data_IF_906346634515
#
_entry.id   IF_906346634515
#
_cell.length_a   1.000
_cell.length_b   1.000
_cell.length_c   1.000
_cell.angle_alpha   90.00
_cell.angle_beta   90.00
_cell.angle_gamma   90.00
#
_symmetry.space_group_name_H-M   'P 1'
#
loop_
_entity.id
_entity.type
_entity.pdbx_description
1 polymer ?
#
# COMPACT_ATOMS: atom_id res chain seq x y z
N UNK A 1 -11.10 -46.84 -14.23
CA UNK A 1 -9.55 -46.61 -14.29
C UNK A 1 -10.05 -45.22 -13.62
N UNK A 2 -10.03 -44.99 -12.51
CA UNK A 2 -9.50 -44.00 -11.93
C UNK A 2 -9.45 -42.42 -12.10
N UNK A 3 -10.53 -41.97 -11.91
CA UNK A 3 -10.41 -40.07 -12.29
C UNK A 3 -9.95 -39.63 -10.96
N UNK A 4 -9.09 -39.86 -10.42
CA UNK A 4 -7.67 -39.43 -9.19
C UNK A 4 -6.87 -38.30 -9.85
N UNK A 5 -6.89 -37.45 -10.83
CA UNK A 5 -5.97 -36.15 -10.59
C UNK A 5 -6.36 -35.01 -10.02
N UNK A 6 -7.40 -35.01 -9.16
CA UNK A 6 -7.55 -33.96 -8.07
C UNK A 6 -6.69 -33.46 -7.17
N UNK A 7 -5.97 -32.72 -7.17
CA UNK A 7 -4.70 -32.32 -6.53
C UNK A 7 -3.81 -31.15 -6.86
N UNK A 8 -3.72 -30.89 -8.19
CA UNK A 8 -3.17 -29.85 -9.02
C UNK A 8 -3.88 -28.58 -7.73
N UNK A 9 -3.40 -28.26 -6.95
CA UNK A 9 -3.08 -27.00 -5.96
C UNK A 9 -3.02 -25.88 -7.21
N UNK A 10 -4.27 -25.14 -7.02
CA UNK A 10 -3.67 -23.98 -7.96
C UNK A 10 -2.75 -23.17 -8.29
N UNK A 11 -1.85 -22.96 -9.11
CA UNK A 11 -0.73 -22.31 -8.85
C UNK A 11 -1.51 -20.66 -8.46
N UNK A 12 -0.78 -19.97 -7.18
CA UNK A 12 -1.13 -18.94 -6.45
C UNK A 12 -1.29 -17.83 -7.17
N UNK A 13 -0.31 -17.46 -8.26
CA UNK A 13 0.23 -16.65 -8.77
C UNK A 13 -0.69 -16.57 -10.52
N UNK A 14 -1.54 -17.63 -11.07
CA UNK A 14 -2.64 -17.61 -11.71
C UNK A 14 -3.13 -16.73 -12.46
N UNK A 15 -3.18 -15.63 -10.62
CA UNK A 15 -4.51 -14.21 -11.60
C UNK A 15 -3.54 -13.17 -11.52
N UNK A 16 -2.21 -13.55 -10.84
CA UNK A 16 -1.26 -11.90 -11.34
C UNK A 16 -0.71 -11.74 -12.92
N UNK A 17 -1.39 -10.88 -13.05
CA UNK A 17 -1.22 -9.96 -14.89
C UNK A 17 -0.69 -8.97 -14.29
N UNK A 18 1.12 -9.16 -14.21
CA UNK A 18 1.68 -7.96 -14.38
C UNK A 18 1.84 -7.11 -15.89
N UNK A 19 1.52 -7.49 -17.11
CA UNK A 19 1.45 -6.61 -18.32
C UNK A 19 0.13 -5.85 -18.32
N UNK A 20 -0.94 -6.79 -18.01
CA UNK A 20 -2.30 -5.99 -17.57
C UNK A 20 -2.01 -4.58 -16.33
N UNK A 21 -1.82 -5.12 -15.52
CA UNK A 21 -1.50 -3.89 -14.59
C UNK A 21 -0.34 -2.64 -14.86
N UNK A 22 0.47 -3.11 -15.55
CA UNK A 22 1.29 -2.50 -16.38
C UNK A 22 0.54 -1.36 -17.46
N UNK A 23 0.01 -2.01 -17.93
CA UNK A 23 -1.10 -1.57 -19.00
C UNK A 23 -1.46 -0.24 -18.64
N UNK A 24 -2.92 -0.91 -17.09
CA UNK A 24 -3.51 0.22 -16.66
C UNK A 24 -2.74 1.42 -15.84
N UNK A 25 -1.62 1.46 -15.00
CA UNK A 25 -0.54 2.11 -14.37
C UNK A 25 -0.16 3.09 -15.47
N UNK A 26 -0.18 2.92 -17.09
CA UNK A 26 0.34 4.13 -18.12
C UNK A 26 -0.84 4.66 -18.38
N UNK A 27 -2.55 3.98 -18.45
CA UNK A 27 -3.72 4.49 -18.97
C UNK A 27 -3.58 5.41 -17.94
N UNK A 28 -3.70 5.39 -16.12
CA UNK A 28 -3.56 6.45 -15.49
C UNK A 28 -2.43 7.69 -15.24
N UNK A 29 -1.15 7.37 -15.71
CA UNK A 29 -0.08 8.64 -16.08
C UNK A 29 -0.17 9.36 -17.20
N UNK A 30 -1.27 8.32 -18.20
CA UNK A 30 -1.93 9.14 -19.31
C UNK A 30 -3.01 10.58 -18.88
N UNK A 31 -3.93 10.44 -17.84
CA UNK A 31 -4.83 10.77 -17.40
C UNK A 31 -4.72 12.10 -17.03
N UNK A 32 -5.17 13.36 -17.07
CA UNK A 32 -5.07 14.46 -16.73
C UNK A 32 -5.19 14.12 -15.14
N UNK A 33 -4.42 14.87 -14.01
CA UNK A 33 -4.33 15.09 -12.57
C UNK A 33 -5.92 14.40 -11.85
N UNK A 34 -6.66 15.45 -12.21
CA UNK A 34 -8.22 15.79 -10.77
C UNK A 34 -8.85 14.14 -11.51
N UNK A 35 -8.70 13.54 -12.63
CA UNK A 35 -9.33 12.08 -12.74
C UNK A 35 -8.24 11.08 -12.60
N UNK A 36 -6.68 11.30 -12.49
CA UNK A 36 -5.93 9.84 -12.60
C UNK A 36 -5.77 10.21 -11.07
N UNK A 37 -6.07 10.67 -10.21
CA UNK A 37 -5.85 10.73 -8.22
C UNK A 37 -6.51 9.58 -7.98
N UNK A 38 -7.85 9.43 -8.21
CA UNK A 38 -8.44 8.49 -7.43
C UNK A 38 -8.19 7.52 -8.14
N UNK A 39 -7.89 7.20 -9.66
CA UNK A 39 -7.75 5.99 -10.77
C UNK A 39 -6.45 5.80 -9.59
N UNK A 40 -5.23 6.08 -9.72
CA UNK A 40 -3.96 5.85 -9.30
C UNK A 40 -3.90 5.12 -7.97
N UNK A 41 -4.35 5.67 -6.85
CA UNK A 41 -4.83 5.08 -5.83
C UNK A 41 -5.78 3.78 -5.76
N UNK A 42 -6.28 3.56 -6.77
CA UNK A 42 -7.22 2.11 -7.49
C UNK A 42 -6.18 1.01 -7.88
N UNK A 43 -5.32 1.33 -8.74
CA UNK A 43 -4.39 0.82 -9.27
C UNK A 43 -3.10 0.64 -8.32
N UNK A 44 -2.89 1.48 -7.74
CA UNK A 44 -1.56 0.91 -6.68
C UNK A 44 -2.32 -0.08 -5.15
N UNK A 45 -3.50 0.12 -5.12
CA UNK A 45 -4.13 -1.17 -4.41
C UNK A 45 -4.15 -2.43 -4.97
N UNK A 46 -4.42 -2.84 -6.13
CA UNK A 46 -4.46 -3.75 -7.72
C UNK A 46 -3.03 -4.44 -7.19
N UNK A 47 -2.16 -3.47 -7.40
CA UNK A 47 -0.67 -3.81 -7.55
C UNK A 47 -0.02 -4.22 -6.01
N UNK A 48 -0.13 -3.76 -4.97
CA UNK A 48 -0.37 -3.84 -3.81
C UNK A 48 -0.46 -5.77 -3.42
N UNK A 49 -1.70 -5.50 -3.62
CA UNK A 49 -2.52 -7.41 -3.79
C UNK A 49 -1.39 -8.20 -4.37
N UNK A 50 -0.92 -8.05 -5.63
CA UNK A 50 -0.62 -8.55 -6.38
C UNK A 50 0.83 -9.30 -5.87
N UNK A 51 1.70 -7.86 -5.14
CA UNK A 51 2.55 -8.31 -4.74
C UNK A 51 3.08 -8.75 -3.49
N UNK A 52 1.72 -8.35 -2.71
CA UNK A 52 1.48 -9.30 -1.35
C UNK A 52 0.99 -11.09 -1.86
N UNK A 53 0.31 -11.32 -2.69
CA UNK A 53 0.45 -12.90 -3.29
C UNK A 53 1.95 -12.99 -3.97
N UNK A 54 2.13 -12.56 -4.47
CA UNK A 54 3.88 -12.78 -5.02
C UNK A 54 5.04 -12.63 -4.17
N UNK A 55 4.60 -12.18 -2.54
CA UNK A 55 5.61 -12.70 -1.38
C UNK A 55 5.35 -13.58 -1.00
N UNK A 56 4.06 -14.03 -0.83
CA UNK A 56 3.40 -15.24 -0.22
C UNK A 56 3.86 -16.36 -0.48
N UNK A 57 3.66 -16.42 -2.14
CA UNK A 57 4.32 -17.34 -2.66
C UNK A 57 5.56 -17.61 -2.42
N UNK A 58 6.70 -16.87 -2.80
CA UNK A 58 8.12 -16.80 -2.48
C UNK A 58 8.44 -16.87 -1.03
N UNK A 59 7.68 -16.71 -0.18
CA UNK A 59 8.17 -16.83 1.25
C UNK A 59 8.01 -18.62 1.25
N UNK A 60 6.75 -19.14 0.79
CA UNK A 60 6.30 -20.60 0.69
C UNK A 60 7.32 -21.21 -0.04
N UNK A 61 7.75 -21.02 -1.09
CA UNK A 61 8.95 -21.79 -2.12
C UNK A 61 10.37 -21.64 -0.81
N UNK A 62 10.76 -20.34 -0.30
CA UNK A 62 11.38 -20.54 0.87
C UNK A 62 11.42 -21.37 1.73
N UNK A 63 10.52 -21.48 2.61
CA UNK A 63 10.27 -22.89 3.45
C UNK A 63 10.35 -24.25 2.93
N UNK A 64 10.10 -24.07 1.91
CA UNK A 64 9.73 -25.80 1.00
C UNK A 64 11.53 -25.76 1.55
N UNK A 65 12.39 -25.08 0.43
CA UNK A 65 13.71 -24.99 0.50
C UNK A 65 14.42 -25.25 1.71
N UNK A 66 13.83 -24.42 2.38
CA UNK A 66 14.71 -24.46 4.19
C UNK A 66 13.88 -25.62 5.02
N UNK A 67 13.19 -26.22 4.75
CA UNK A 67 12.88 -27.37 5.59
C UNK A 67 13.08 -28.90 4.84
N UNK A 68 13.53 -28.69 3.98
CA UNK A 68 14.05 -29.97 2.60
C UNK A 68 15.26 -29.76 2.95
N UNK A 69 16.59 -29.33 3.83
CA UNK A 69 18.17 -29.23 4.13
C UNK A 69 18.66 -28.74 3.05
N UNK A 70 18.23 -28.23 1.42
CA UNK A 70 19.00 -28.62 0.77
C UNK A 70 19.68 -27.33 0.31
N UNK A 71 18.82 -26.08 1.18
CA UNK A 71 19.12 -24.76 0.91
C UNK A 71 19.65 -24.16 2.30
N UNK A 72 20.57 -23.37 2.25
CA UNK A 72 21.01 -22.83 3.95
C UNK A 72 20.17 -21.43 3.61
N UNK A 73 20.13 -20.94 5.15
CA UNK A 73 19.62 -19.44 5.02
C UNK A 73 19.92 -18.74 4.69
N UNK A 74 21.61 -18.90 3.93
CA UNK A 74 22.40 -17.99 3.46
C UNK A 74 21.94 -17.82 1.77
N UNK A 75 21.65 -19.13 1.31
CA UNK A 75 21.53 -19.06 0.19
C UNK A 75 20.32 -18.44 -0.06
N UNK A 76 19.23 -18.61 0.26
CA UNK A 76 17.91 -17.81 0.14
C UNK A 76 18.48 -16.32 0.72
N UNK A 77 18.76 -16.20 1.57
CA UNK A 77 19.09 -14.97 1.66
C UNK A 77 19.66 -14.27 0.58
N UNK A 78 20.60 -14.78 0.04
CA UNK A 78 21.55 -14.27 -1.30
C UNK A 78 20.61 -13.73 -2.76
N UNK A 79 19.03 -15.44 -2.49
CA UNK A 79 18.26 -14.77 -3.52
C UNK A 79 17.13 -13.73 -3.27
N UNK A 80 17.04 -13.82 -1.91
CA UNK A 80 15.92 -12.79 -1.60
C UNK A 80 16.34 -11.25 -1.63
N UNK A 81 17.40 -11.59 -0.75
CA UNK A 81 17.81 -10.01 -0.66
C UNK A 81 19.39 -9.31 -1.10
N UNK A 82 19.53 -10.27 -2.24
CA UNK A 82 20.81 -9.60 -2.63
C UNK A 82 22.26 -10.12 -1.77
N UNK A 83 22.26 -10.39 -0.57
CA UNK A 83 23.55 -10.19 0.29
C UNK A 83 23.14 -12.00 1.52
N UNK A 84 23.67 -12.59 1.33
CA UNK A 84 24.03 -13.36 2.36
C UNK A 84 24.09 -12.97 3.90
N UNK A 85 24.54 -12.05 4.05
CA UNK A 85 24.34 -10.97 5.53
C UNK A 85 22.80 -11.23 6.16
N UNK A 86 21.73 -11.55 5.33
CA UNK A 86 20.40 -11.43 5.66
C UNK A 86 19.58 -12.56 6.20
N UNK A 87 20.49 -13.54 6.31
CA UNK A 87 20.07 -14.92 6.89
C UNK A 87 19.12 -14.97 7.98
N UNK A 88 19.62 -14.32 8.77
CA UNK A 88 18.62 -14.44 9.85
C UNK A 88 17.15 -13.60 9.41
N UNK A 89 16.97 -12.78 8.76
CA UNK A 89 15.50 -12.38 8.31
C UNK A 89 14.80 -13.04 7.20
N UNK A 90 15.83 -13.81 6.78
CA UNK A 90 15.20 -14.84 5.39
C UNK A 90 14.82 -16.21 6.50
N UNK A 91 15.72 -16.59 7.17
CA UNK A 91 15.10 -17.48 8.40
C UNK A 91 13.65 -17.33 9.10
N UNK A 92 13.47 -16.10 10.10
CA UNK A 92 12.48 -15.43 10.21
C UNK A 92 11.34 -15.60 9.17
N UNK A 93 11.45 -15.00 7.87
CA UNK A 93 10.36 -15.48 6.93
C UNK A 93 10.04 -17.11 6.33
N UNK A 94 11.08 -18.13 6.40
CA UNK A 94 11.27 -19.29 6.27
C UNK A 94 10.35 -20.02 7.00
N UNK A 95 10.74 -19.34 8.46
CA UNK A 95 9.77 -20.20 9.68
C UNK A 95 8.45 -19.70 10.34
N UNK A 96 7.98 -18.60 9.22
CA UNK A 96 7.24 -17.85 9.61
C UNK A 96 5.76 -18.80 8.80
N UNK A 97 5.99 -19.07 7.28
CA UNK A 97 5.74 -19.46 6.34
C UNK A 97 4.76 -20.58 6.30
N UNK A 98 4.40 -21.46 5.54
CA UNK A 98 3.46 -22.87 5.85
C UNK A 98 4.46 -23.44 4.57
N UNK A 99 5.26 -24.07 4.63
CA UNK A 99 6.10 -24.53 3.20
C UNK A 99 4.49 -25.73 2.58
N UNK A 100 4.24 -25.53 1.64
CA UNK A 100 3.64 -26.42 0.53
C UNK A 100 3.64 -28.33 0.26
N UNK A 101 3.48 -29.05 0.30
CA UNK A 101 3.49 -30.45 -0.35
C UNK A 101 4.27 -30.82 -0.73
N UNK A 102 4.60 -30.04 -1.81
CA UNK A 102 5.46 -30.15 -3.00
C UNK A 102 5.89 -28.95 -3.71
N UNK A 103 7.03 -29.34 -4.23
CA UNK A 103 7.13 -27.86 -5.32
C UNK A 103 8.75 -28.69 -6.25
N UNK A 104 7.90 -28.39 -7.35
CA UNK A 104 8.71 -28.91 -8.21
C UNK A 104 9.55 -27.86 -8.83
N UNK A 105 10.78 -27.96 -8.76
CA UNK A 105 12.03 -27.28 -8.98
C UNK A 105 12.37 -26.35 -8.14
N UNK A 106 11.97 -26.17 -6.71
CA UNK A 106 12.06 -25.45 -5.79
C UNK A 106 13.00 -24.22 -6.07
N UNK A 107 13.80 -24.42 -6.02
CA UNK A 107 15.11 -23.05 -6.25
C UNK A 107 15.15 -22.27 -7.78
N UNK A 108 14.81 -23.10 -9.02
CA UNK A 108 13.94 -22.25 -9.96
C UNK A 108 12.86 -21.42 -9.84
N UNK A 109 12.15 -21.94 -8.59
CA UNK A 109 10.63 -21.42 -8.59
C UNK A 109 10.87 -20.20 -7.54
N UNK A 110 11.69 -20.72 -6.95
CA UNK A 110 11.66 -19.24 -5.89
C UNK A 110 12.49 -18.02 -6.73
N UNK A 111 13.92 -18.06 -7.66
CA UNK A 111 14.59 -17.57 -8.43
C UNK A 111 12.83 -16.52 -8.84
N UNK A 112 12.10 -17.71 -9.56
CA UNK A 112 11.28 -16.74 -10.65
C UNK A 112 10.00 -15.80 -9.62
N UNK A 113 9.65 -16.23 -8.50
CA UNK A 113 8.90 -15.61 -7.66
C UNK A 113 9.32 -13.94 -6.85
N UNK A 114 10.76 -14.80 -6.87
CA UNK A 114 11.61 -13.56 -6.21
C UNK A 114 11.52 -12.34 -7.55
N UNK A 115 11.71 -12.79 -8.76
CA UNK A 115 11.96 -11.68 -9.88
C UNK A 115 10.76 -11.10 -10.11
N UNK A 116 9.24 -11.95 -9.88
CA UNK A 116 8.16 -11.57 -10.18
C UNK A 116 7.57 -10.72 -9.07
N UNK A 117 8.13 -10.70 -7.72
CA UNK A 117 8.08 -9.68 -6.28
C UNK A 117 8.93 -8.52 -6.74
N UNK A 118 10.33 -8.69 -7.20
CA UNK A 118 10.76 -7.56 -7.38
C UNK A 118 10.42 -6.34 -8.71
N UNK A 119 9.78 -7.19 -9.50
CA UNK A 119 8.19 -6.38 -11.06
C UNK A 119 7.83 -5.82 -10.62
N UNK A 120 6.53 -6.41 -9.53
CA UNK A 120 5.96 -5.99 -8.77
C UNK A 120 5.89 -4.54 -7.59
N UNK A 121 7.42 -4.90 -7.25
CA UNK A 121 7.90 -3.54 -6.05
C UNK A 121 7.98 -2.51 -6.86
N UNK A 122 8.22 -2.91 -7.90
CA UNK A 122 9.23 -1.63 -8.80
C UNK A 122 7.72 -0.88 -9.04
N UNK A 123 6.68 -2.07 -9.81
CA UNK A 123 5.32 -1.09 -10.73
C UNK A 123 4.66 -0.48 -9.40
N UNK A 124 4.63 -0.85 -7.84
CA UNK A 124 4.34 -0.30 -7.49
C UNK A 124 4.40 0.95 -6.58
N UNK A 125 6.03 1.36 -6.81
CA UNK A 125 6.52 2.50 -6.53
C UNK A 125 6.38 3.55 -7.05
N UNK A 126 6.29 3.08 -8.84
CA UNK A 126 5.94 3.70 -9.71
C UNK A 126 4.07 4.23 -9.80
N UNK A 127 3.38 3.36 -9.30
CA UNK A 127 1.95 3.66 -9.08
C UNK A 127 1.91 4.68 -7.43
N UNK A 128 2.67 4.78 -6.71
CA UNK A 128 2.45 5.25 -5.36
C UNK A 128 3.32 6.68 -6.06
N UNK A 129 4.23 6.84 -6.25
CA UNK A 129 4.97 8.00 -7.06
C UNK A 129 3.36 8.66 -8.00
N UNK A 130 3.18 7.92 -9.55
CA UNK A 130 1.56 8.50 -9.81
C UNK A 130 0.50 8.77 -8.95
N UNK A 131 0.05 8.89 -7.81
CA UNK A 131 -0.47 9.04 -6.75
C UNK A 131 -0.37 9.76 -6.19
N UNK A 132 0.91 10.36 -5.98
CA UNK A 132 1.13 11.72 -5.30
C UNK A 132 1.34 12.58 -6.01
N UNK A 133 1.70 12.65 -7.27
CA UNK A 133 1.88 13.71 -8.37
C UNK A 133 0.26 14.14 -8.77
N UNK A 134 -0.64 13.00 -8.88
CA UNK A 134 -2.28 13.35 -9.02
C UNK A 134 -2.62 14.10 -7.84
N UNK A 135 -2.13 13.81 -6.70
CA UNK A 135 -3.03 14.07 -5.77
C UNK A 135 -2.45 15.63 -5.33
N UNK A 136 -1.00 15.96 -5.49
CA UNK A 136 -0.66 17.59 -6.30
C UNK A 136 -1.05 18.33 -7.15
N UNK A 137 -1.39 17.78 -7.86
CA UNK A 137 -1.67 18.81 -9.28
C UNK A 137 -3.20 18.77 -9.38
N UNK A 138 -3.84 17.74 -9.06
CA UNK A 138 -5.12 17.67 -9.23
C UNK A 138 -6.25 19.19 -8.55
N UNK A 139 -7.00 19.86 -9.63
CA UNK A 139 -7.52 20.72 -9.27
C UNK A 139 -8.64 20.97 -8.39
N UNK A 140 -9.19 21.85 -7.83
CA UNK A 140 -10.39 21.94 -6.88
C UNK A 140 -11.15 21.92 -7.90
N UNK A 141 -12.04 21.12 -8.47
CA UNK A 141 -13.27 21.09 -9.40
C UNK A 141 -14.70 21.69 -8.24
N UNK A 142 -14.74 22.66 -8.17
CA UNK A 142 -15.96 23.13 -6.90
C UNK A 142 -17.21 23.63 -8.34
N UNK A 143 -18.26 23.13 -8.06
CA UNK A 143 -19.50 23.77 -8.63
C UNK A 143 -19.75 25.19 -8.79
N UNK A 144 -20.40 25.97 -9.18
CA UNK A 144 -20.51 27.17 -9.73
C UNK A 144 -22.02 27.80 -8.11
N UNK A 145 -22.66 26.79 -7.96
CA UNK A 145 -23.42 27.36 -6.60
C UNK A 145 -22.94 27.25 -5.45
N UNK A 146 -22.92 28.51 -4.58
CA UNK A 146 -22.33 28.30 -3.51
C UNK A 146 -22.84 26.89 -2.42
N UNK A 147 -23.83 27.22 -1.96
CA UNK A 147 -24.71 25.71 -1.16
C UNK A 147 -24.03 24.29 -1.75
N UNK A 148 -24.29 24.10 -3.06
CA UNK A 148 -23.74 23.04 -3.24
C UNK A 148 -21.74 23.40 -3.75
N UNK A 149 -21.09 24.10 -3.51
CA UNK A 149 -19.48 24.10 -2.62
C UNK A 149 -19.40 23.59 -1.59
N UNK A 150 -20.49 24.27 -0.64
CA UNK A 150 -20.33 23.77 0.88
C UNK A 150 -20.76 22.36 0.80
N UNK A 151 -21.31 21.75 0.46
CA UNK A 151 -21.62 20.75 0.11
C UNK A 151 -20.70 19.70 -0.21
N UNK A 152 -20.03 19.87 -1.46
CA UNK A 152 -18.88 19.24 -2.50
C UNK A 152 -17.78 19.48 -1.44
N UNK A 153 -17.40 20.74 -1.00
CA UNK A 153 -15.91 20.96 0.16
C UNK A 153 -15.80 19.80 1.19
N UNK A 154 -17.31 19.97 1.62
CA UNK A 154 -17.38 18.75 2.81
C UNK A 154 -17.22 17.43 2.87
N UNK A 155 -18.08 16.83 1.85
CA UNK A 155 -17.75 15.41 1.22
C UNK A 155 -16.49 15.58 0.95
N UNK A 156 -15.73 16.17 0.18
CA UNK A 156 -14.66 16.09 -0.11
C UNK A 156 -13.23 16.04 0.93
N UNK A 157 -13.63 17.28 2.48
CA UNK A 157 -13.23 16.94 3.96
C UNK A 157 -13.13 15.55 4.48
N UNK A 158 -14.36 14.88 4.34
CA UNK A 158 -14.76 13.83 4.83
C UNK A 158 -13.89 12.46 4.33
N UNK A 159 -14.11 12.70 2.83
CA UNK A 159 -13.47 11.37 1.76
C UNK A 159 -11.93 11.60 2.36
N UNK A 160 -11.52 12.64 2.01
CA UNK A 160 -10.05 13.10 1.78
C UNK A 160 -9.51 12.45 3.60
N UNK A 161 -9.90 12.72 4.75
CA UNK A 161 -9.91 12.17 6.20
C UNK A 161 -9.96 10.98 6.22
N UNK A 162 -10.97 10.13 5.83
CA UNK A 162 -11.15 8.94 5.74
C UNK A 162 -10.00 8.23 4.92
N UNK A 163 -9.60 8.79 4.04
CA UNK A 163 -8.31 8.17 3.42
C UNK A 163 -6.71 8.37 4.06
N UNK A 164 -6.78 9.45 4.16
CA UNK A 164 -5.46 9.83 5.88
C UNK A 164 -5.74 8.93 6.44
N UNK A 165 -6.57 8.74 7.06
CA UNK A 165 -6.53 7.28 8.18
C UNK A 165 -6.22 5.87 7.80
N UNK A 166 -6.67 5.75 6.57
CA UNK A 166 -6.54 4.23 5.94
C UNK A 166 -5.01 4.23 5.48
N UNK A 167 -4.30 4.88 5.04
CA UNK A 167 -3.11 5.18 4.65
C UNK A 167 -1.93 5.64 6.08
N UNK A 168 -2.39 6.11 6.99
CA UNK A 168 -1.52 6.19 7.98
C UNK A 168 -1.34 5.08 9.06
N UNK A 169 -2.95 4.20 9.07
CA UNK A 169 -2.97 3.13 9.51
C UNK A 169 -1.95 1.63 8.93
N UNK A 170 -1.92 1.42 7.31
CA UNK A 170 -0.87 1.09 6.82
C UNK A 170 0.40 1.40 6.85
N UNK A 171 0.60 2.66 6.74
CA UNK A 171 2.24 3.11 7.32
C UNK A 171 2.49 2.65 8.56
N UNK A 172 1.89 3.04 9.47
CA UNK A 172 2.26 2.53 10.59
C UNK A 172 2.39 0.98 10.59
N UNK A 173 1.54 -0.10 10.67
CA UNK A 173 1.59 -0.93 10.72
C UNK A 173 2.78 -1.64 9.96
N UNK A 174 3.35 -1.34 8.51
CA UNK A 174 4.53 -1.82 8.07
C UNK A 174 5.62 -1.13 8.93
N UNK A 175 5.92 0.22 9.49
CA UNK A 175 6.99 0.58 10.13
C UNK A 175 7.06 -0.90 11.11
N UNK A 176 5.73 -1.16 11.74
CA UNK A 176 5.42 -1.85 13.40
C UNK A 176 6.42 -3.29 12.79
N UNK A 177 5.76 -3.37 11.21
CA UNK A 177 6.28 -4.58 10.93
C UNK A 177 8.35 -4.52 10.98
N UNK A 178 8.65 -3.28 10.43
CA UNK A 178 10.11 -3.40 10.71
C UNK A 178 10.49 -3.80 11.92
N UNK A 179 10.01 -2.90 12.90
CA UNK A 179 10.32 -3.07 14.27
C UNK A 179 10.44 -4.40 14.76
N UNK A 180 9.17 -4.86 14.64
CA UNK A 180 8.74 -6.13 15.65
C UNK A 180 9.94 -7.32 14.85
N UNK A 181 9.99 -7.33 13.53
CA UNK A 181 10.53 -8.50 12.47
C UNK A 181 12.22 -8.37 12.20
N UNK A 182 12.61 -7.28 11.80
CA UNK A 182 13.51 -6.83 11.42
C UNK A 182 14.43 -6.02 12.07
N UNK A 183 14.09 -5.47 13.70
CA UNK A 183 15.22 -5.24 14.45
C UNK A 183 15.31 -3.38 13.97
N UNK A 184 14.41 -3.00 13.09
CA UNK A 184 14.46 -1.47 13.18
C UNK A 184 14.32 -0.64 14.09
N UNK A 185 15.38 0.53 14.63
CA UNK A 185 15.07 1.01 15.51
C UNK A 185 13.70 2.00 15.02
N UNK A 186 13.11 2.19 16.69
CA UNK A 186 11.58 2.56 16.41
C UNK A 186 11.70 3.83 16.08
N UNK A 187 12.89 5.00 16.41
CA UNK A 187 12.90 6.48 16.41
C UNK A 187 13.10 7.04 15.13
N UNK A 188 14.25 5.80 14.37
CA UNK A 188 14.53 6.04 12.91
C UNK A 188 13.57 5.60 12.31
N UNK A 189 12.81 4.36 12.32
CA UNK A 189 11.42 4.23 11.40
C UNK A 189 10.11 5.28 11.28
N UNK A 190 9.95 5.76 12.72
CA UNK A 190 9.00 7.00 12.89
C UNK A 190 9.85 8.18 12.02
N UNK A 191 11.22 8.29 11.69
CA UNK A 191 11.60 9.50 11.08
C UNK A 191 11.39 8.97 9.54
N UNK A 192 11.30 7.89 8.76
CA UNK A 192 10.78 7.00 7.77
C UNK A 192 9.72 7.61 7.61
N UNK A 193 8.29 7.25 8.58
CA UNK A 193 7.20 7.53 8.25
C UNK A 193 6.96 8.69 8.74
N UNK A 194 7.42 9.93 9.03
CA UNK A 194 6.92 11.37 9.32
C UNK A 194 5.95 10.90 9.95
N UNK A 195 6.22 10.49 11.29
CA UNK A 195 5.12 10.27 12.19
C UNK A 195 5.43 9.92 13.80
N UNK A 196 4.95 10.26 14.83
CA UNK A 196 4.91 10.07 16.04
C UNK A 196 5.71 8.13 16.65
N UNK A 197 6.93 7.85 16.91
CA UNK A 197 6.61 6.31 17.30
C UNK A 197 5.40 6.03 17.85
N UNK A 198 4.58 6.42 18.61
CA UNK A 198 3.72 6.57 19.55
C UNK A 198 2.54 5.59 18.55
N UNK A 199 2.73 6.08 17.32
CA UNK A 199 1.32 5.48 16.20
C UNK A 199 1.96 4.50 15.50
N UNK A 200 3.16 4.24 15.85
CA UNK A 200 3.54 2.69 15.17
C UNK A 200 3.42 2.12 16.48
N UNK A 201 3.60 2.08 17.30
CA UNK A 201 3.72 1.19 18.74
C UNK A 201 2.47 0.73 18.68
N UNK A 202 1.48 1.67 18.63
CA UNK A 202 -0.22 1.35 18.43
C UNK A 202 -0.64 0.44 17.48
N UNK A 203 0.46 0.02 16.75
CA UNK A 203 -0.04 -1.11 15.78
C UNK A 203 1.16 -2.21 15.93
N UNK A 204 1.44 -2.26 17.10
CA UNK A 204 2.53 -3.60 17.16
C UNK A 204 1.89 -4.88 17.38
N UNK A 205 1.17 -4.71 18.03
CA UNK A 205 0.26 -5.93 18.22
C UNK A 205 -0.37 -6.80 16.56
N UNK A 206 -1.10 -5.90 15.98
CA UNK A 206 -1.03 -6.73 14.83
C UNK A 206 0.19 -7.08 13.88
N UNK A 207 0.92 -6.18 13.82
CA UNK A 207 2.35 -6.44 13.49
C UNK A 207 2.80 -7.59 13.46
N UNK A 208 2.69 -8.09 15.22
CA UNK A 208 3.40 -9.10 15.60
C UNK A 208 2.14 -10.68 14.90
N UNK A 209 0.89 -10.30 13.84
CA UNK A 209 0.46 -11.04 13.51
C UNK A 209 0.18 -11.42 12.01
N UNK A 210 1.44 -10.07 11.78
CA UNK A 210 1.48 -9.85 9.99
C UNK A 210 2.52 -10.44 9.48
N UNK A 211 2.62 -11.24 8.58
CA UNK A 211 3.94 -11.54 7.53
C UNK A 211 5.17 -10.83 8.03
N UNK A 212 6.34 -10.85 8.53
CA UNK A 212 7.35 -10.43 8.05
C UNK A 212 7.89 -9.73 6.97
N UNK A 213 7.33 -10.30 5.59
CA UNK A 213 7.60 -10.09 4.00
C UNK A 213 7.13 -8.58 3.90
N UNK A 214 5.46 -8.44 4.47
CA UNK A 214 4.66 -7.51 3.97
C UNK A 214 5.39 -6.01 3.74
N UNK A 215 6.00 -5.68 4.79
CA UNK A 215 6.68 -4.70 4.98
C UNK A 215 8.27 -4.35 4.48
N UNK A 216 8.66 -3.20 3.74
CA UNK A 216 9.69 -2.92 3.79
C UNK A 216 9.29 -1.12 3.86
N UNK A 217 11.38 -0.37 4.33
CA UNK A 217 11.39 0.86 4.11
C UNK A 217 10.76 1.75 3.26
N UNK A 218 10.80 1.40 2.05
CA UNK A 218 10.70 1.80 1.07
C UNK A 218 9.07 2.11 0.87
N UNK A 219 8.39 0.95 1.33
CA UNK A 219 7.07 1.06 1.48
C UNK A 219 6.42 1.94 2.47
N UNK A 220 7.16 2.19 3.21
CA UNK A 220 6.51 3.24 4.90
C UNK A 220 6.76 4.62 4.22
N UNK A 221 7.86 5.03 3.80
CA UNK A 221 8.47 6.57 2.81
C UNK A 221 7.00 6.55 1.49
N UNK A 222 7.08 6.04 1.04
CA UNK A 222 6.01 6.18 -0.03
C UNK A 222 4.94 6.54 0.88
N UNK A 223 4.17 5.58 2.00
CA UNK A 223 2.96 5.41 2.26
C UNK A 223 3.11 7.39 3.01
N UNK A 224 4.00 7.31 3.60
CA UNK A 224 4.12 8.87 4.20
C UNK A 224 3.56 9.96 3.52
N UNK A 225 4.58 10.00 1.99
CA UNK A 225 4.35 10.78 1.29
C UNK A 225 2.69 10.89 0.32
N UNK A 226 2.29 9.73 0.40
CA UNK A 226 0.83 9.65 0.26
C UNK A 226 0.07 10.75 0.84
N UNK A 227 0.69 9.95 2.34
CA UNK A 227 -0.64 10.85 3.61
C UNK A 227 0.15 12.29 3.77
N UNK A 228 0.74 12.77 3.42
CA UNK A 228 1.63 13.85 2.93
C UNK A 228 0.16 14.60 1.79
N UNK A 229 0.74 14.11 0.74
CA UNK A 229 -0.38 14.35 -0.28
C UNK A 229 -2.19 14.79 -0.15
N UNK A 230 -2.13 13.65 0.36
CA UNK A 230 -3.80 13.64 0.63
C UNK A 230 -3.90 14.81 1.88
N UNK A 231 -3.44 15.08 3.17
CA UNK A 231 -3.33 16.11 4.18
C UNK A 231 -3.49 17.19 3.50
N UNK A 232 -2.47 17.47 2.37
CA UNK A 232 -2.34 18.82 2.10
C UNK A 232 -3.83 19.35 1.21
N UNK A 233 -4.03 18.29 0.13
CA UNK A 233 -5.66 18.37 -0.69
C UNK A 233 -6.64 18.39 0.56
N UNK A 234 -6.57 17.96 2.09
CA UNK A 234 -7.43 18.08 2.78
C UNK A 234 -7.70 18.99 3.26
N UNK A 235 -6.83 20.16 3.75
CA UNK A 235 -6.53 21.55 3.92
C UNK A 235 -7.34 22.54 3.05
N UNK A 236 -6.74 22.08 1.37
CA UNK A 236 -7.45 23.00 0.50
C UNK A 236 -8.78 22.87 0.56
N UNK A 237 -9.25 22.23 0.64
CA UNK A 237 -10.84 21.45 0.83
C UNK A 237 -11.39 22.06 1.87
N UNK A 238 -10.40 22.46 3.04
CA UNK A 238 -11.24 22.70 4.22
C UNK A 238 -11.08 24.14 3.93
N UNK A 239 -10.12 25.04 3.18
CA UNK A 239 -10.24 26.11 3.30
C UNK A 239 -11.21 27.05 1.57
N UNK A 240 -11.41 26.15 1.09
CA UNK A 240 -12.90 26.33 0.19
C UNK A 240 -13.98 26.19 0.43
N UNK A 241 -14.34 24.89 1.78
CA UNK A 241 -15.59 24.86 2.48
C UNK A 241 -15.27 25.79 3.14
N UNK A 242 -14.74 27.04 4.19
CA UNK A 242 -14.88 28.14 4.34
C UNK A 242 -15.37 29.19 3.34
N UNK A 243 -14.58 29.39 2.45
CA UNK A 243 -14.48 30.41 1.92
C UNK A 243 -16.21 29.80 1.57
N UNK A 244 -16.88 29.12 0.96
CA UNK A 244 -17.98 28.99 0.16
C UNK A 244 -19.09 29.18 1.06
N UNK A 245 -18.65 28.92 2.57
CA UNK A 245 -20.06 28.88 3.67
C UNK A 245 -19.82 30.68 3.50
N UNK A 246 -18.54 31.48 3.71
CA UNK A 246 -18.93 32.86 3.81
C UNK A 246 -19.75 33.60 2.56
N UNK A 247 -19.04 33.02 1.43
CA UNK A 247 -19.90 33.75 0.58
C UNK A 247 -21.30 33.49 0.34
N UNK A 248 -21.89 32.10 1.05
CA UNK A 248 -23.56 31.89 1.22
C UNK A 248 -23.86 33.12 2.57
N UNK A 249 -23.35 33.28 3.29
CA UNK A 249 -23.63 33.63 4.41
C UNK A 249 -23.65 35.42 3.53
N UNK A 250 -22.89 36.05 2.69
CA UNK A 250 -22.76 36.58 2.99
C UNK A 250 -23.95 37.45 1.52
N UNK A 251 -24.28 36.36 0.81
CA UNK A 251 -25.33 35.95 -0.18
C UNK A 251 -26.72 35.94 0.25
N UNK A 252 -27.12 36.33 1.98
CA UNK A 252 -27.96 35.96 2.75
C UNK A 252 -28.81 34.63 2.68
N UNK A 253 -28.41 33.97 1.99
CA UNK A 253 -28.42 32.79 2.59
C UNK A 253 -28.83 32.19 4.21
N UNK A 254 -30.05 31.08 4.04
CA UNK A 254 -30.23 31.14 5.40
C UNK A 254 -29.22 30.46 6.23
N UNK A 255 -28.53 30.35 7.52
CA UNK A 255 -27.28 30.24 8.05
C UNK A 255 -27.98 28.62 8.51
N UNK A 256 -28.85 28.70 8.96
CA UNK A 256 -29.69 27.06 9.11
C UNK A 256 -29.04 25.92 8.10
N UNK A 257 -29.61 26.66 6.91
CA UNK A 257 -29.36 25.80 5.47
C UNK A 257 -28.15 26.04 5.13
N UNK A 258 -27.49 26.97 5.81
CA UNK A 258 -25.67 26.75 5.59
C UNK A 258 -25.10 25.60 6.23
N UNK A 259 -25.23 25.65 7.38
CA UNK A 259 -24.91 24.73 8.87
C UNK A 259 -25.38 23.24 8.18
N UNK A 260 -26.80 23.06 7.93
CA UNK A 260 -26.93 21.42 7.67
C UNK A 260 -26.01 21.19 6.28
N UNK A 261 -25.54 22.18 5.01
CA UNK A 261 -24.65 21.59 3.93
C UNK A 261 -23.48 21.52 4.43
N UNK A 262 -23.11 22.44 5.66
CA UNK A 262 -21.62 21.74 6.04
C UNK A 262 -21.34 20.63 7.07
N UNK A 263 -22.43 19.72 7.22
CA UNK A 263 -22.50 18.46 8.05
C UNK A 263 -22.76 18.39 9.45
N UNK A 264 -23.33 19.69 9.83
CA UNK A 264 -23.79 20.28 10.84
C UNK A 264 -24.73 18.71 11.70
#
# INVERSE_FOLDING_TARGET
>A
MDATRAGVGSDPLAHVNVSRLRSDLRAVQALGTTSGAMQACTVSADIRQAYGTALRARDEAAAYLHGNRDWTTEDLAEVICGHRADERRVRLIAEWSTAPQHLYDAGHELLHRQQLANELRDLLSEARATAVHHLREAELMLPPDPLTRVHKATDMVRFSSYHLDVVAANRNLYAANLVVHHEWDLDEIAELAETEPDAIAGAFDAARTNPPSDADSRSVRELAAIAAAIAARRSHWESARQEAVAECLAAGVDPERVAAYAGG
#
